data_IF_307511891697
#
_entry.id   IF_307511891697
#
_cell.length_a   1.000
_cell.length_b   1.000
_cell.length_c   1.000
_cell.angle_alpha   90.00
_cell.angle_beta   90.00
_cell.angle_gamma   90.00
#
_symmetry.space_group_name_H-M   'P 1'
#
loop_
_entity.id
_entity.type
_entity.pdbx_description
1 polymer ?
#
# COMPACT_ATOMS: atom_id res chain seq x y z
N UNK A 1 -25.85 -12.68 8.28
CA UNK A 1 -24.73 -13.00 7.24
C UNK A 1 -23.51 -13.74 7.88
N UNK A 2 -22.82 -14.26 8.06
CA UNK A 2 -21.69 -15.28 8.68
C UNK A 2 -21.16 -14.28 8.06
N UNK A 3 -19.89 -13.86 8.52
CA UNK A 3 -18.60 -13.39 8.51
C UNK A 3 -17.59 -14.53 8.39
N UNK A 4 -17.70 -15.14 7.45
CA UNK A 4 -16.49 -16.02 7.26
C UNK A 4 -15.09 -15.28 7.19
N UNK A 5 -14.56 -15.93 7.83
CA UNK A 5 -12.94 -15.46 8.52
C UNK A 5 -11.99 -15.55 7.35
N UNK A 6 -11.79 -14.63 6.02
CA UNK A 6 -10.75 -14.76 5.23
C UNK A 6 -9.33 -14.05 6.34
N UNK A 7 -9.66 -13.64 7.27
CA UNK A 7 -8.08 -13.30 8.48
C UNK A 7 -7.44 -14.13 9.02
N UNK A 8 -7.54 -15.61 9.07
CA UNK A 8 -6.63 -16.72 9.74
C UNK A 8 -5.98 -16.80 8.27
N UNK A 9 -6.46 -17.50 7.44
CA UNK A 9 -5.54 -17.96 6.11
C UNK A 9 -4.48 -17.36 5.20
N UNK A 10 -5.01 -15.93 5.41
CA UNK A 10 -4.50 -14.62 5.52
C UNK A 10 -2.96 -14.32 6.32
N UNK A 11 -3.30 -14.57 7.25
CA UNK A 11 -2.23 -14.30 8.70
C UNK A 11 -1.09 -15.57 8.64
N UNK A 12 -1.60 -16.80 8.44
CA UNK A 12 -0.73 -18.04 7.96
C UNK A 12 0.17 -17.76 6.48
N UNK A 13 -0.25 -17.23 5.69
CA UNK A 13 0.46 -16.83 4.09
C UNK A 13 1.49 -15.69 5.04
N UNK A 14 1.02 -14.91 5.28
CA UNK A 14 2.17 -13.76 6.05
C UNK A 14 3.45 -14.32 6.93
N UNK A 15 2.69 -15.26 7.71
CA UNK A 15 3.85 -15.58 8.43
C UNK A 15 4.91 -16.75 7.71
N UNK A 16 3.99 -17.65 6.95
CA UNK A 16 5.18 -18.23 5.72
C UNK A 16 5.63 -17.42 5.16
N UNK A 17 5.12 -16.65 4.33
CA UNK A 17 6.13 -15.60 3.97
C UNK A 17 7.33 -14.44 4.66
N UNK A 18 7.05 -14.51 5.63
CA UNK A 18 8.22 -13.80 6.29
C UNK A 18 9.36 -14.71 6.87
N UNK A 19 8.74 -16.05 7.03
CA UNK A 19 9.68 -17.04 7.13
C UNK A 19 10.46 -17.97 6.10
N UNK A 20 9.84 -17.58 5.10
CA UNK A 20 11.10 -17.59 3.96
C UNK A 20 11.99 -16.62 3.22
N UNK A 21 11.62 -15.13 3.93
CA UNK A 21 12.13 -13.95 3.56
C UNK A 21 13.78 -13.85 4.53
N UNK A 22 13.25 -14.21 5.96
CA UNK A 22 14.21 -14.37 7.32
C UNK A 22 15.16 -15.60 6.63
N UNK A 23 14.68 -16.64 5.93
CA UNK A 23 15.80 -18.17 5.35
C UNK A 23 16.10 -17.63 3.50
N UNK A 24 16.39 -16.22 3.45
CA UNK A 24 16.58 -15.54 1.84
C UNK A 24 18.14 -15.71 2.15
N UNK A 25 18.80 -16.34 1.44
CA UNK A 25 20.30 -16.16 1.52
C UNK A 25 20.60 -14.05 1.55
N UNK A 26 21.71 -14.15 2.33
CA UNK A 26 22.02 -12.84 2.56
C UNK A 26 23.23 -12.21 1.50
N UNK A 27 23.15 -10.95 1.76
CA UNK A 27 23.95 -10.31 0.41
C UNK A 27 25.10 -10.38 0.69
N UNK A 28 25.72 -10.68 1.87
CA UNK A 28 27.10 -10.94 2.21
C UNK A 28 27.35 -12.61 2.06
N UNK A 29 26.52 -13.75 2.35
CA UNK A 29 26.83 -14.90 1.99
C UNK A 29 26.71 -15.16 0.20
N UNK A 30 25.86 -13.81 -0.11
CA UNK A 30 25.90 -14.09 -1.91
C UNK A 30 28.08 -13.50 -2.05
N UNK A 31 28.81 -12.55 -1.59
CA UNK A 31 29.74 -12.43 -1.62
C UNK A 31 30.94 -13.45 -1.60
N UNK A 32 31.03 -14.10 -0.55
CA UNK A 32 31.82 -15.58 -0.75
C UNK A 32 31.74 -16.26 -1.74
N UNK A 33 30.85 -16.65 -2.70
CA UNK A 33 30.55 -16.97 -3.53
C UNK A 33 31.06 -16.53 -4.86
N UNK A 34 31.95 -15.70 -5.29
CA UNK A 34 31.40 -14.88 -6.39
C UNK A 34 33.08 -15.45 -6.43
N UNK A 35 33.52 -16.00 -6.65
CA UNK A 35 35.19 -16.61 -7.24
C UNK A 35 35.18 -17.74 -8.23
N UNK A 36 34.11 -17.82 -8.93
CA UNK A 36 34.53 -19.19 -9.91
C UNK A 36 33.17 -18.75 -10.98
N UNK A 37 33.92 -19.18 -12.71
CA UNK A 37 33.15 -19.06 -13.55
C UNK A 37 31.42 -19.15 -13.50
N UNK A 38 31.66 -20.54 -12.30
CA UNK A 38 30.72 -21.57 -12.17
C UNK A 38 29.46 -20.44 -11.75
N UNK A 39 30.06 -19.52 -10.33
CA UNK A 39 29.09 -18.50 -9.76
C UNK A 39 29.10 -17.49 -10.06
N UNK A 40 29.38 -17.04 -11.32
CA UNK A 40 29.26 -16.04 -12.35
C UNK A 40 27.82 -15.85 -13.13
N UNK A 41 27.53 -17.34 -13.51
CA UNK A 41 26.43 -17.84 -14.07
C UNK A 41 25.68 -17.79 -13.47
N UNK A 42 25.11 -18.68 -12.23
CA UNK A 42 24.77 -18.71 -10.76
C UNK A 42 24.13 -17.45 -10.58
N UNK A 43 25.37 -16.11 -10.53
CA UNK A 43 24.88 -14.93 -10.24
C UNK A 43 24.25 -14.10 -11.01
N UNK A 44 24.26 -14.73 -12.67
CA UNK A 44 23.42 -14.10 -13.86
C UNK A 44 22.19 -14.40 -13.61
N UNK A 45 21.88 -15.46 -13.22
CA UNK A 45 20.52 -16.17 -13.24
C UNK A 45 19.92 -15.93 -12.34
N UNK A 46 20.53 -15.56 -10.98
CA UNK A 46 19.87 -14.91 -9.57
C UNK A 46 19.49 -13.52 -10.07
N UNK A 47 20.50 -12.72 -10.92
CA UNK A 47 19.96 -11.26 -10.95
C UNK A 47 19.10 -11.39 -12.14
N UNK A 48 18.56 -11.98 -12.95
CA UNK A 48 17.34 -12.09 -13.89
C UNK A 48 16.63 -12.77 -13.21
N UNK A 49 16.07 -13.82 -12.39
CA UNK A 49 15.18 -13.83 -11.66
C UNK A 49 14.59 -13.06 -10.67
N UNK A 50 15.68 -12.43 -9.78
CA UNK A 50 15.14 -11.06 -9.32
C UNK A 50 14.73 -9.96 -10.10
N UNK A 51 14.92 -9.45 -11.31
CA UNK A 51 14.62 -8.45 -12.52
C UNK A 51 13.51 -9.12 -12.71
N UNK A 52 13.22 -10.00 -12.48
CA UNK A 52 11.65 -10.75 -13.35
C UNK A 52 10.76 -10.83 -12.19
N UNK A 53 11.02 -10.92 -10.92
CA UNK A 53 10.50 -11.00 -9.72
C UNK A 53 10.25 -9.45 -9.67
N UNK A 54 10.97 -8.32 -9.65
CA UNK A 54 10.44 -6.73 -9.35
C UNK A 54 9.65 -6.62 -10.66
N UNK A 55 9.50 -7.29 -11.77
CA UNK A 55 9.02 -7.00 -12.66
C UNK A 55 7.43 -7.19 -12.21
N UNK A 56 7.10 -8.25 -12.14
CA UNK A 56 5.99 -9.29 -11.52
C UNK A 56 5.46 -8.44 -10.53
N UNK A 57 6.16 -7.73 -9.39
CA UNK A 57 5.95 -6.85 -8.24
C UNK A 57 5.61 -5.63 -9.06
N UNK A 58 6.06 -4.99 -9.55
CA UNK A 58 5.74 -3.66 -10.66
C UNK A 58 3.94 -3.53 -11.34
N UNK A 59 4.33 -5.01 -11.43
CA UNK A 59 2.59 -5.34 -12.23
C UNK A 59 1.71 -5.26 -10.54
N UNK A 60 1.95 -5.73 -9.72
CA UNK A 60 1.14 -5.59 -8.80
C UNK A 60 0.86 -4.03 -8.17
N UNK A 61 2.02 -3.50 -7.90
CA UNK A 61 2.55 -2.62 -7.09
C UNK A 61 1.32 -1.41 -7.76
N UNK A 62 1.01 -1.01 -8.99
CA UNK A 62 0.18 -0.42 -9.89
C UNK A 62 -1.66 -0.92 -9.57
N UNK A 63 -1.69 -1.86 -9.10
CA UNK A 63 -3.02 -2.60 -8.73
C UNK A 63 -3.81 -1.74 -7.77
N UNK A 64 -4.92 -1.19 -8.00
CA UNK A 64 -5.80 -0.36 -6.70
C UNK A 64 -5.76 -1.21 -5.30
N UNK A 65 -6.05 -2.26 -5.56
CA UNK A 65 -6.22 -3.87 -4.25
C UNK A 65 -4.98 -3.72 -3.79
N UNK A 66 -3.73 -3.99 -4.17
CA UNK A 66 -2.47 -3.88 -4.25
C UNK A 66 -2.35 -2.61 -3.01
N UNK A 67 -2.80 -1.44 -3.64
CA UNK A 67 -2.02 -0.03 -2.74
C UNK A 67 -3.24 0.08 -1.77
N UNK A 68 -3.81 -0.37 -1.46
CA UNK A 68 -5.15 -0.13 -0.31
C UNK A 68 -4.54 -1.62 0.92
N UNK A 69 -3.96 -2.32 0.57
CA UNK A 69 -3.46 -3.39 0.97
C UNK A 69 -2.39 -2.66 1.95
N UNK A 70 -1.37 -2.23 1.01
CA UNK A 70 -0.18 -1.01 1.59
C UNK A 70 -0.54 -0.78 2.81
N UNK A 71 -2.00 0.09 2.64
CA UNK A 71 -2.22 1.66 3.42
C UNK A 71 -2.69 0.39 4.52
N UNK A 72 -3.30 -0.41 4.45
CA UNK A 72 -3.81 -1.01 6.18
C UNK A 72 -2.67 -1.45 6.68
N UNK A 73 -1.39 -1.85 6.05
CA UNK A 73 -0.17 -2.37 6.91
C UNK A 73 0.38 -1.12 7.16
N UNK A 74 0.11 0.18 6.91
CA UNK A 74 0.62 1.58 7.38
C UNK A 74 0.01 1.74 8.49
N UNK A 75 -1.70 1.84 7.84
CA UNK A 75 -2.61 2.10 9.35
C UNK A 75 -1.97 1.31 10.62
N UNK A 76 -1.72 0.18 10.97
CA UNK A 76 -1.38 -0.70 11.96
C UNK A 76 -0.53 -0.30 12.24
N UNK A 77 0.97 -0.40 11.13
CA UNK A 77 2.19 0.28 11.84
C UNK A 77 1.97 1.73 12.44
N UNK A 78 1.11 2.51 12.41
CA UNK A 78 1.41 3.66 12.88
C UNK A 78 0.13 4.18 13.77
N UNK A 79 -0.56 3.12 14.13
CA UNK A 79 -1.11 3.41 15.85
C UNK A 79 -2.57 3.59 15.96
N UNK A 80 -3.15 2.89 14.58
CA UNK A 80 -4.86 3.42 14.08
C UNK A 80 -4.94 4.14 13.02
N UNK A 81 -4.22 4.99 12.21
CA UNK A 81 -4.35 5.65 11.19
C UNK A 81 -3.03 6.50 10.73
N UNK A 82 -3.19 7.41 9.51
CA UNK A 82 -2.00 8.16 9.45
C UNK A 82 -2.10 9.69 9.14
N UNK A 83 -1.96 10.50 10.19
CA UNK A 83 -2.22 11.60 10.34
C UNK A 83 -1.60 12.28 9.05
N UNK A 84 -2.46 13.09 8.18
CA UNK A 84 -1.64 14.44 7.41
C UNK A 84 -1.67 15.34 7.84
N UNK A 85 -2.06 15.84 9.17
CA UNK A 85 -1.40 17.14 10.30
C UNK A 85 -0.53 17.42 11.35
N UNK A 86 0.16 16.32 11.25
CA UNK A 86 1.82 15.73 12.39
C UNK A 86 2.46 14.92 10.97
N UNK A 87 3.63 16.16 10.89
CA UNK A 87 4.94 15.89 10.19
C UNK A 87 5.54 14.20 10.91
N UNK A 88 6.16 13.54 10.11
CA UNK A 88 6.69 12.50 10.27
C UNK A 88 7.56 11.68 9.32
N UNK A 89 9.19 11.82 9.87
CA UNK A 89 10.14 11.68 8.67
C UNK A 89 9.87 10.64 7.81
N UNK A 90 9.29 9.49 8.44
CA UNK A 90 8.96 7.97 7.46
C UNK A 90 7.70 8.51 6.86
N UNK A 91 7.23 9.09 6.77
CA UNK A 91 5.51 9.12 6.37
C UNK A 91 4.99 9.56 4.85
N UNK A 92 6.52 10.42 3.88
CA UNK A 92 6.42 10.90 2.81
C UNK A 92 6.26 9.87 1.90
N UNK A 93 6.49 8.50 1.97
CA UNK A 93 6.18 7.28 1.59
C UNK A 93 4.67 6.55 1.47
N UNK A 94 3.98 7.16 2.67
CA UNK A 94 2.68 6.95 3.02
C UNK A 94 2.03 7.41 2.49
N UNK A 95 2.06 9.21 2.01
CA UNK A 95 1.22 10.38 2.03
C UNK A 95 1.57 10.15 0.04
N UNK A 96 2.45 9.69 -0.75
CA UNK A 96 2.55 9.33 -1.91
C UNK A 96 2.20 8.13 -2.08
N UNK A 97 1.34 7.38 -1.60
CA UNK A 97 0.80 5.82 -1.70
C UNK A 97 -0.67 6.49 -1.15
N UNK A 98 -1.48 7.42 -0.13
CA UNK A 98 -2.38 8.11 -0.33
C UNK A 98 -2.47 9.15 -1.64
N UNK A 99 -2.31 9.56 -1.83
CA UNK A 99 -1.87 10.51 -3.52
C UNK A 99 -2.23 9.86 -4.40
N UNK A 100 -1.68 8.38 -4.60
CA UNK A 100 -1.73 7.76 -5.70
C UNK A 100 -3.35 6.91 -5.39
N UNK A 101 -3.66 6.52 -4.52
CA UNK A 101 -4.97 6.31 -4.53
C UNK A 101 -5.98 7.36 -4.41
N UNK A 102 -5.70 8.07 -3.88
CA UNK A 102 -6.79 9.55 -4.23
C UNK A 102 -7.01 9.53 -5.55
N UNK A 103 -5.78 9.92 -6.50
CA UNK A 103 -5.51 9.54 -8.32
C UNK A 103 -6.74 8.74 -9.14
N UNK A 104 -6.51 7.81 -8.40
CA UNK A 104 -7.25 6.53 -8.75
C UNK A 104 -8.62 6.51 -8.42
N UNK A 105 -8.96 7.49 -7.72
CA UNK A 105 -10.44 7.82 -7.37
C UNK A 105 -11.20 9.00 -7.67
N UNK A 106 -9.89 9.69 -8.75
CA UNK A 106 -10.65 11.36 -9.52
C UNK A 106 -10.12 12.26 -7.89
N UNK A 107 -9.67 12.30 -7.05
CA UNK A 107 -9.88 13.17 -5.65
C UNK A 107 -8.02 13.71 -5.83
N UNK A 108 -7.23 12.91 -6.57
CA UNK A 108 -6.07 13.80 -6.61
C UNK A 108 -5.35 13.95 -8.18
N UNK A 109 -5.00 15.16 -8.63
CA UNK A 109 -4.23 15.72 -10.00
C UNK A 109 -3.21 15.82 -10.14
N UNK A 110 -2.57 16.05 -8.89
CA UNK A 110 -1.35 16.47 -8.59
C UNK A 110 -0.09 15.59 -9.35
N UNK A 111 1.33 16.00 -8.96
CA UNK A 111 2.49 14.87 -8.86
C UNK A 111 2.36 13.80 -7.63
N UNK A 112 2.72 12.80 -7.43
CA UNK A 112 2.50 12.17 -6.66
C UNK A 112 3.65 11.96 -5.90
N UNK A 113 3.84 12.96 -5.43
CA UNK A 113 5.36 13.65 -4.39
C UNK A 113 5.13 13.07 -2.71
N UNK A 114 4.56 12.39 -2.30
CA UNK A 114 4.23 12.64 -0.98
C UNK A 114 4.44 13.80 -0.36
N UNK A 115 3.97 15.25 -0.98
CA UNK A 115 3.56 16.36 -0.47
C UNK A 115 2.51 16.14 0.52
N UNK A 116 2.79 16.77 2.07
CA UNK A 116 1.87 16.37 3.47
C UNK A 116 0.53 16.93 3.16
N UNK A 117 1.18 18.09 2.98
CA UNK A 117 -0.35 19.39 2.79
C UNK A 117 -1.32 19.28 1.32
N UNK A 118 -0.51 18.76 0.06
CA UNK A 118 -1.33 18.46 -1.05
C UNK A 118 -1.91 17.18 -0.59
N UNK A 119 -1.70 16.50 0.12
CA UNK A 119 -2.23 15.19 0.16
C UNK A 119 -3.58 15.52 1.31
N UNK A 120 -3.43 16.28 2.64
CA UNK A 120 -4.15 17.02 2.73
C UNK A 120 -5.29 17.15 3.10
N UNK A 121 -5.09 18.04 1.83
CA UNK A 121 -6.42 18.91 0.95
C UNK A 121 -7.43 18.08 0.60
N UNK A 122 -6.54 16.89 -0.29
CA UNK A 122 -6.83 16.39 -1.41
C UNK A 122 -7.82 15.28 -0.61
N UNK A 123 -7.45 14.63 0.58
CA UNK A 123 -8.09 14.02 1.79
C UNK A 123 -9.10 14.28 2.18
N UNK A 124 -9.07 15.40 2.72
CA UNK A 124 -10.28 16.33 3.25
C UNK A 124 -11.53 16.37 2.36
N UNK A 125 -11.24 16.66 0.96
CA UNK A 125 -12.29 17.26 -0.05
C UNK A 125 -12.79 15.80 -0.17
N UNK A 126 -12.20 14.49 -0.64
CA UNK A 126 -12.39 13.05 -0.74
C UNK A 126 -13.32 12.70 0.23
N UNK A 127 -13.50 13.19 1.99
CA UNK A 127 -14.22 12.64 3.32
C UNK A 127 -15.20 13.69 2.99
N UNK A 128 -15.28 15.06 2.39
CA UNK A 128 -16.72 15.68 2.78
C UNK A 128 -17.23 15.43 1.26
N UNK A 129 -16.84 15.17 0.08
CA UNK A 129 -17.87 15.02 -0.89
C UNK A 129 -18.17 13.27 -0.26
N UNK A 130 -17.63 12.40 -0.15
CA UNK A 130 -18.34 11.08 0.58
C UNK A 130 -19.37 11.07 1.34
N UNK A 131 -19.40 11.74 2.23
CA UNK A 131 -20.15 12.08 3.40
C UNK A 131 -21.54 13.15 2.82
N UNK A 132 -21.29 13.53 1.54
CA UNK A 132 -22.25 13.96 0.76
C UNK A 132 -23.03 13.07 -0.04
N UNK A 133 -23.01 11.65 0.03
CA UNK A 133 -23.81 11.02 -0.78
C UNK A 133 -23.86 9.80 0.35
N UNK A 134 -23.50 9.77 1.30
CA UNK A 134 -24.15 8.46 2.55
C UNK A 134 -24.90 9.32 3.54
N UNK A 135 -25.79 8.01 4.47
CA UNK A 135 -26.96 8.49 5.26
C UNK A 135 -25.51 9.28 6.45
N UNK A 136 -26.56 9.92 7.09
CA UNK A 136 -25.50 10.54 8.37
C UNK A 136 -24.98 9.42 9.78
N UNK A 137 -25.35 8.14 9.57
CA UNK A 137 -24.95 7.19 10.67
C UNK A 137 -24.35 6.92 9.66
N UNK A 138 -23.24 6.78 8.68
CA UNK A 138 -22.22 6.09 7.86
C UNK A 138 -21.56 6.95 7.34
N UNK A 139 -21.90 8.33 7.67
CA UNK A 139 -20.62 9.49 7.56
C UNK A 139 -19.23 9.66 8.06
N UNK A 140 -18.27 9.44 7.81
CA UNK A 140 -16.67 9.25 8.34
C UNK A 140 -16.02 11.08 8.71
N UNK A 141 -15.14 11.08 9.75
CA UNK A 141 -14.67 12.15 10.22
C UNK A 141 -13.97 12.78 8.78
N UNK A 142 -14.23 14.11 8.34
CA UNK A 142 -12.94 14.66 7.54
C UNK A 142 -12.04 15.69 7.94
N UNK A 143 -11.25 15.03 8.85
CA UNK A 143 -10.45 15.76 9.16
C UNK A 143 -8.65 15.20 8.61
N UNK A 144 -8.84 14.70 7.72
CA UNK A 144 -7.42 14.70 6.42
C UNK A 144 -6.52 13.53 7.56
N UNK A 145 -7.47 13.06 8.30
CA UNK A 145 -6.89 11.19 8.55
C UNK A 145 -7.46 10.30 7.75
N UNK A 146 -6.03 9.52 7.82
CA UNK A 146 -6.36 8.09 6.63
C UNK A 146 -6.04 6.71 7.84
N UNK A 147 -7.64 6.51 8.21
CA UNK A 147 -7.71 5.49 8.65
C UNK A 147 -8.67 4.44 7.85
N UNK A 148 -9.10 3.26 8.64
CA UNK A 148 -10.03 2.75 8.43
C UNK A 148 -11.39 3.04 7.35
N UNK A 149 -11.71 4.00 8.25
CA UNK A 149 -12.86 4.50 7.62
C UNK A 149 -12.97 4.79 6.32
N UNK A 150 -11.62 5.86 6.59
CA UNK A 150 -11.30 6.33 5.29
C UNK A 150 -10.79 5.03 3.71
N UNK A 151 -10.29 4.33 4.19
CA UNK A 151 -10.13 3.37 3.23
C UNK A 151 -11.30 2.31 2.83
N UNK A 152 -12.16 2.18 3.40
CA UNK A 152 -13.65 1.56 2.62
C UNK A 152 -14.05 2.74 2.49
N UNK A 153 -14.29 4.14 2.73
CA UNK A 153 -14.85 4.62 1.98
C UNK A 153 -14.38 5.08 0.24
N UNK A 154 -12.87 5.04 0.36
CA UNK A 154 -11.93 5.05 -0.97
C UNK A 154 -12.45 3.54 -1.94
N UNK A 155 -12.63 2.28 -0.87
CA UNK A 155 -12.75 1.09 -1.50
C UNK A 155 -14.11 1.43 -2.25
N UNK A 156 -15.27 1.71 -1.46
CA UNK A 156 -16.40 1.93 -1.70
C UNK A 156 -16.65 2.65 -2.86
N UNK A 157 -15.76 4.01 -3.38
CA UNK A 157 -15.86 4.92 -4.62
C UNK A 157 -15.22 4.11 -5.81
N UNK A 158 -14.46 3.44 -5.48
CA UNK A 158 -13.91 2.96 -6.18
C UNK A 158 -14.59 2.07 -7.45
N UNK A 159 -15.48 1.03 -6.25
CA UNK A 159 -16.27 -0.16 -6.61
C UNK A 159 -17.73 0.76 -7.79
N UNK A 160 -18.06 1.86 -7.58
CA UNK A 160 -18.93 2.57 -7.93
C UNK A 160 -18.38 3.21 -9.29
N UNK A 161 -16.95 3.54 -9.42
CA UNK A 161 -16.37 3.92 -10.67
C UNK A 161 -15.86 2.69 -11.66
N UNK A 162 -15.69 1.74 -11.34
CA UNK A 162 -15.38 0.34 -11.59
C UNK A 162 -16.60 -0.67 -12.35
N UNK A 163 -17.78 -0.04 -11.64
CA UNK A 163 -19.02 -0.48 -12.21
C UNK A 163 -19.93 0.57 -13.18
N UNK A 164 -19.64 1.43 -13.54
CA UNK A 164 -20.02 2.33 -14.69
C UNK A 164 -18.96 2.11 -15.92
#
# INVERSE_FOLDING_TARGET
>A
VQISQPSVALKEQIESLQTLLQNAVTLVELNGIIDSTQSKAAALTEIRRLAMQSNEMAEWENKFSYKLLKLEFLINRYGSFISTTLPGADRKQAYALIQSVLADVNFYQGEIDGDMRKTHESLVAFQNDYNSHVPEGSAIQALGNFGYQTLEAIRSRYRLIAAG
#
